data_IF_418578596483
#
_entry.id   IF_418578596483
#
_cell.length_a   1.000
_cell.length_b   1.000
_cell.length_c   1.000
_cell.angle_alpha   90.00
_cell.angle_beta   90.00
_cell.angle_gamma   90.00
#
_symmetry.space_group_name_H-M   'P 1'
#
loop_
_entity.id
_entity.type
_entity.pdbx_description
1 polymer ?
#
# COMPACT_ATOMS: atom_id res chain seq x y z
N UNK A 1 17.95 -22.23 -11.91
CA UNK A 1 16.80 -20.59 -12.29
C UNK A 1 17.16 -19.79 -11.36
N UNK A 2 17.21 -19.68 -10.14
CA UNK A 2 17.67 -18.36 -9.24
C UNK A 2 18.24 -17.45 -10.26
N UNK A 3 18.93 -17.49 -10.60
CA UNK A 3 19.95 -16.28 -11.61
C UNK A 3 19.17 -15.35 -12.32
N UNK A 4 18.22 -15.93 -12.91
CA UNK A 4 17.84 -15.25 -13.64
C UNK A 4 16.48 -14.12 -13.29
N UNK A 5 15.78 -14.58 -11.94
CA UNK A 5 14.93 -13.77 -11.35
C UNK A 5 15.70 -12.66 -10.27
N UNK A 6 17.09 -12.63 -9.97
CA UNK A 6 17.82 -11.70 -9.53
C UNK A 6 18.07 -10.50 -10.80
N UNK A 7 18.66 -10.83 -11.92
CA UNK A 7 18.91 -9.68 -12.88
C UNK A 7 17.46 -9.05 -13.45
N UNK A 8 16.11 -10.32 -13.15
CA UNK A 8 14.97 -8.83 -13.82
C UNK A 8 14.69 -8.00 -12.77
N UNK A 9 14.68 -8.83 -11.36
CA UNK A 9 14.55 -7.04 -10.25
C UNK A 9 15.81 -6.03 -10.02
N UNK A 10 16.61 -6.52 -10.08
CA UNK A 10 17.94 -5.50 -10.27
C UNK A 10 17.79 -4.84 -11.75
N UNK A 11 17.44 -5.20 -12.73
CA UNK A 11 17.24 -4.07 -14.10
C UNK A 11 16.10 -3.30 -13.28
N UNK A 12 14.71 -3.83 -12.98
CA UNK A 12 13.83 -3.21 -12.85
C UNK A 12 14.19 -1.89 -11.26
N UNK A 13 15.06 -2.10 -10.79
CA UNK A 13 15.84 -1.45 -9.83
C UNK A 13 16.35 -0.51 -10.40
N UNK A 14 17.48 -0.88 -11.13
CA UNK A 14 18.18 0.17 -11.49
C UNK A 14 17.38 0.84 -12.19
N UNK A 15 16.58 0.71 -13.15
CA UNK A 15 15.68 1.52 -14.19
C UNK A 15 14.64 2.54 -13.24
N UNK A 16 14.57 2.26 -12.42
CA UNK A 16 13.46 2.75 -11.57
C UNK A 16 14.46 4.31 -10.46
N UNK A 17 15.68 3.77 -10.33
CA UNK A 17 16.37 4.44 -9.92
C UNK A 17 17.69 5.80 -10.88
N UNK A 18 17.67 5.59 -11.75
CA UNK A 18 18.58 6.51 -13.27
C UNK A 18 17.51 8.03 -12.84
N UNK A 19 17.14 8.88 -12.83
CA UNK A 19 17.50 10.02 -13.18
C UNK A 19 17.27 10.64 -14.50
N UNK A 20 17.09 10.35 -15.68
CA UNK A 20 17.42 10.99 -16.91
C UNK A 20 16.91 12.73 -16.78
N UNK A 21 17.91 13.38 -16.29
CA UNK A 21 17.94 14.86 -16.35
C UNK A 21 18.51 15.30 -17.60
N UNK A 22 17.43 15.93 -18.17
CA UNK A 22 17.66 16.46 -19.54
C UNK A 22 17.52 18.16 -19.09
N UNK A 23 18.46 18.64 -19.19
CA UNK A 23 18.30 20.14 -18.68
C UNK A 23 18.08 21.00 -20.11
N UNK A 24 17.04 21.36 -20.25
CA UNK A 24 16.34 22.81 -20.80
C UNK A 24 16.43 23.90 -20.74
N UNK A 25 17.30 24.58 -20.16
CA UNK A 25 17.33 26.21 -19.02
C UNK A 25 17.38 27.16 -20.70
N UNK A 26 15.68 27.39 -20.36
CA UNK A 26 15.39 29.01 -20.55
C UNK A 26 15.34 29.72 -19.81
N UNK A 27 15.92 30.53 -19.42
CA UNK A 27 15.04 31.67 -18.92
C UNK A 27 13.63 32.64 -18.41
N UNK A 28 13.21 32.78 -17.99
CA UNK A 28 12.41 34.20 -17.03
C UNK A 28 12.55 35.22 -15.96
N UNK A 29 12.56 36.06 -16.16
CA UNK A 29 13.05 37.30 -14.93
C UNK A 29 12.03 37.40 -13.81
N UNK A 30 13.21 37.32 -12.86
CA UNK A 30 11.81 37.53 -11.37
C UNK A 30 11.19 38.56 -11.25
N UNK A 31 10.19 38.42 -10.72
CA UNK A 31 9.04 39.19 -9.61
C UNK A 31 9.27 39.05 -9.00
N UNK A 32 8.96 40.74 -8.02
CA UNK A 32 9.15 40.26 -6.71
C UNK A 32 7.78 40.43 -5.78
N UNK A 33 8.38 39.73 -4.14
CA UNK A 33 7.34 39.39 -3.21
C UNK A 33 6.86 40.71 -2.88
N UNK A 34 5.64 40.67 -2.97
CA UNK A 34 4.70 41.47 -1.68
C UNK A 34 3.49 40.98 -1.85
N UNK A 35 2.73 40.86 -1.17
CA UNK A 35 1.05 41.00 -0.80
C UNK A 35 0.51 39.38 -1.03
N UNK A 36 1.07 38.73 -0.03
CA UNK A 36 -0.76 37.36 0.62
C UNK A 36 -1.17 38.21 1.60
N UNK A 37 -2.53 38.79 1.53
CA UNK A 37 -3.47 38.92 1.87
C UNK A 37 -4.47 38.58 1.36
N UNK A 38 -5.07 37.51 2.14
CA UNK A 38 -6.77 36.72 1.57
C UNK A 38 -6.43 36.14 0.49
N UNK A 39 -7.37 35.12 0.68
CA UNK A 39 -7.65 33.78 -0.09
C UNK A 39 -8.79 34.12 -0.82
N UNK A 40 -8.75 34.88 -1.97
CA UNK A 40 -9.87 34.93 -3.05
C UNK A 40 -9.63 33.61 -3.95
N UNK A 41 -10.26 32.96 -3.95
CA UNK A 41 -10.30 31.88 -4.80
C UNK A 41 -10.47 32.10 -6.39
N UNK A 42 -9.19 32.39 -6.47
CA UNK A 42 -8.78 32.66 -7.94
C UNK A 42 -9.18 31.62 -9.01
N UNK A 43 -10.09 31.96 -9.89
CA UNK A 43 -10.08 30.87 -10.77
C UNK A 43 -8.77 30.50 -11.61
N UNK A 44 -8.80 29.65 -11.99
CA UNK A 44 -7.32 29.35 -12.81
C UNK A 44 -7.73 30.39 -14.24
N UNK A 45 -7.06 30.31 -15.08
CA UNK A 45 -6.94 30.97 -16.14
C UNK A 45 -7.58 30.36 -17.23
N UNK A 46 -8.01 30.49 -17.46
CA UNK A 46 -8.80 29.30 -18.82
C UNK A 46 -7.77 28.98 -19.75
N UNK A 47 -7.37 28.12 -20.02
CA UNK A 47 -6.22 27.42 -20.79
C UNK A 47 -5.08 26.97 -19.89
N UNK A 48 -4.65 26.72 -18.94
CA UNK A 48 -3.95 25.56 -17.97
C UNK A 48 -4.89 24.68 -17.76
N UNK A 49 -4.16 23.77 -18.00
CA UNK A 49 -4.43 21.83 -17.56
C UNK A 49 -4.77 22.14 -15.77
N UNK A 50 -5.55 21.65 -15.42
CA UNK A 50 -5.56 21.75 -13.86
C UNK A 50 -4.35 21.09 -13.36
N UNK A 51 -3.34 21.39 -12.26
CA UNK A 51 -2.27 21.18 -12.39
C UNK A 51 -2.61 20.07 -11.48
N UNK A 52 -1.84 18.46 -11.47
CA UNK A 52 -2.61 17.35 -11.10
C UNK A 52 -1.85 17.16 -9.46
N UNK A 53 -1.22 18.53 -8.66
CA UNK A 53 -0.95 18.82 -7.83
C UNK A 53 -1.72 19.18 -6.25
N UNK A 54 -2.89 19.45 -7.15
CA UNK A 54 -3.92 19.94 -6.29
C UNK A 54 -5.36 18.70 -6.11
N UNK A 55 -5.42 19.10 -4.73
CA UNK A 55 -6.62 17.85 -4.38
C UNK A 55 -7.59 17.61 -5.26
N UNK A 56 -8.05 16.66 -5.76
CA UNK A 56 -9.30 16.31 -6.45
C UNK A 56 -10.61 16.69 -6.02
N UNK A 57 -11.51 17.63 -6.21
CA UNK A 57 -13.20 17.79 -5.64
C UNK A 57 -13.55 16.48 -5.83
N UNK A 58 -13.97 15.58 -6.75
CA UNK A 58 -14.10 14.45 -7.43
C UNK A 58 -13.25 13.17 -7.21
N UNK A 59 -13.74 12.04 -7.13
CA UNK A 59 -13.58 10.86 -7.85
C UNK A 59 -13.37 10.99 -9.45
N UNK A 60 -11.81 11.30 -9.72
CA UNK A 60 -11.67 11.32 -10.93
C UNK A 60 -11.46 9.48 -11.97
N UNK A 61 -11.75 9.37 -13.00
CA UNK A 61 -11.78 8.21 -14.14
C UNK A 61 -10.50 7.74 -13.31
N UNK A 62 -9.31 8.40 -13.75
CA UNK A 62 -7.94 8.37 -13.66
C UNK A 62 -7.56 7.65 -12.41
N UNK A 63 -8.14 8.44 -11.03
CA UNK A 63 -8.27 7.66 -10.29
C UNK A 63 -8.69 6.16 -9.66
N UNK A 64 -9.72 6.44 -10.24
CA UNK A 64 -10.53 4.79 -9.87
C UNK A 64 -9.85 3.82 -11.13
N UNK A 65 -9.27 4.27 -12.27
CA UNK A 65 -8.95 3.23 -12.80
C UNK A 65 -6.90 2.87 -12.13
N UNK A 66 -6.65 3.63 -11.64
CA UNK A 66 -5.43 3.83 -10.54
C UNK A 66 -6.11 2.64 -9.44
N UNK A 67 -7.12 3.00 -8.87
CA UNK A 67 -7.35 2.10 -7.45
C UNK A 67 -7.28 0.46 -8.08
N UNK A 68 -8.78 0.22 -8.71
CA UNK A 68 -9.47 -0.82 -9.20
C UNK A 68 -8.20 -1.44 -10.21
N UNK A 69 -7.87 -0.59 -11.02
CA UNK A 69 -7.01 -1.54 -12.10
C UNK A 69 -5.74 -2.03 -11.83
N UNK A 70 -4.51 -0.95 -11.12
CA UNK A 70 -3.04 -1.25 -10.72
C UNK A 70 -3.56 -1.85 -9.42
N UNK A 71 -3.99 -0.86 -8.46
CA UNK A 71 -3.79 -1.24 -6.79
C UNK A 71 -4.87 -2.70 -6.49
N UNK A 72 -6.05 -2.83 -8.15
CA UNK A 72 -7.00 -4.13 -7.51
C UNK A 72 -6.64 -5.23 -7.79
N UNK A 73 -6.73 -5.34 -9.61
CA UNK A 73 -6.35 -6.21 -10.48
C UNK A 73 -5.04 -6.49 -10.63
N UNK A 74 -4.18 -6.17 -10.71
CA UNK A 74 -2.38 -5.76 -10.76
C UNK A 74 -2.07 -6.55 -9.44
N UNK A 75 -2.57 -6.07 -8.16
CA UNK A 75 -2.00 -6.24 -7.06
C UNK A 75 -3.25 -8.03 -6.92
N UNK A 76 -3.63 -8.25 -7.13
CA UNK A 76 -4.62 -9.61 -7.50
C UNK A 76 -3.61 -10.55 -7.91
N UNK A 77 -3.25 -10.56 -9.45
CA UNK A 77 -2.02 -11.40 -10.12
C UNK A 77 -0.95 -11.26 -9.44
N UNK A 78 -0.57 -10.12 -8.73
CA UNK A 78 1.07 -9.86 -8.44
C UNK A 78 1.20 -10.89 -6.89
N UNK A 79 0.11 -10.87 -6.19
CA UNK A 79 -0.08 -11.75 -4.81
C UNK A 79 -0.27 -12.59 -4.88
N UNK A 80 -1.15 -13.04 -5.85
CA UNK A 80 -1.78 -14.45 -5.86
C UNK A 80 -0.64 -15.28 -6.56
N UNK A 81 0.38 -14.86 -7.40
CA UNK A 81 1.13 -15.49 -8.39
C UNK A 81 2.46 -15.77 -6.99
N UNK A 82 2.76 -14.78 -6.30
CA UNK A 82 3.64 -14.15 -5.56
C UNK A 82 3.36 -15.70 -4.31
N UNK A 83 2.30 -15.71 -3.83
CA UNK A 83 1.74 -16.53 -2.91
C UNK A 83 1.82 -18.18 -3.42
N UNK A 84 1.20 -18.58 -4.39
CA UNK A 84 1.42 -19.81 -5.30
C UNK A 84 2.41 -20.24 -5.56
N UNK A 85 3.81 -19.78 -5.78
CA UNK A 85 5.10 -19.47 -5.96
C UNK A 85 5.63 -20.30 -4.34
N UNK A 86 5.74 -19.43 -3.27
CA UNK A 86 5.92 -19.50 -1.93
C UNK A 86 5.70 -20.92 -1.63
N UNK A 87 4.06 -21.16 -2.01
CA UNK A 87 3.77 -22.51 -1.55
C UNK A 87 4.26 -23.97 -2.38
N UNK A 88 3.94 -23.87 -3.55
CA UNK A 88 4.92 -24.87 -4.83
C UNK A 88 6.04 -24.90 -4.19
N UNK A 89 6.96 -23.88 -4.07
CA UNK A 89 8.33 -24.11 -3.45
C UNK A 89 8.44 -24.65 -2.11
N UNK A 90 7.53 -24.87 -0.81
CA UNK A 90 7.99 -24.99 0.49
C UNK A 90 6.96 -26.75 0.39
N UNK A 91 5.98 -26.70 -0.36
CA UNK A 91 4.80 -27.95 -0.43
C UNK A 91 5.71 -29.07 -1.61
N UNK A 92 6.08 -28.54 -2.76
CA UNK A 92 6.67 -30.01 -3.17
C UNK A 92 8.00 -30.33 -2.85
N UNK A 93 8.57 -29.71 -1.82
CA UNK A 93 10.09 -29.87 -1.45
C UNK A 93 9.88 -31.13 0.05
N UNK A 94 9.29 -31.43 0.35
CA UNK A 94 8.75 -31.74 1.52
C UNK A 94 8.33 -33.11 1.64
N UNK A 95 8.78 -33.83 2.41
CA UNK A 95 8.44 -35.40 2.17
C UNK A 95 7.30 -35.61 4.13
N UNK A 96 7.07 -34.86 4.16
CA UNK A 96 5.59 -34.07 5.16
C UNK A 96 5.08 -34.07 5.01
N UNK A 97 3.45 -35.01 5.90
CA UNK A 97 2.04 -34.82 5.23
C UNK A 97 1.45 -33.28 5.30
N UNK A 98 0.93 -32.65 4.56
CA UNK A 98 0.12 -31.33 4.40
C UNK A 98 -0.54 -31.51 5.37
N UNK A 99 -1.07 -30.86 6.84
CA UNK A 99 -2.18 -30.50 6.87
C UNK A 99 -2.45 -29.44 7.62
N UNK A 100 -3.97 -29.68 7.94
CA UNK A 100 -4.62 -28.27 8.58
C UNK A 100 -4.23 -27.25 10.06
N UNK A 101 -4.31 -28.48 10.71
CA UNK A 101 -3.79 -27.75 12.08
C UNK A 101 -2.35 -28.21 12.47
N UNK A 102 -1.83 -29.21 12.35
CA UNK A 102 -0.43 -30.26 13.08
C UNK A 102 0.57 -29.76 12.32
N UNK A 103 1.32 -29.27 12.71
CA UNK A 103 2.80 -29.13 12.82
C UNK A 103 3.25 -30.59 11.90
N UNK A 104 4.43 -30.44 11.10
CA UNK A 104 5.08 -29.31 10.76
C UNK A 104 4.34 -28.16 9.49
N UNK A 105 3.82 -28.89 8.81
CA UNK A 105 3.33 -28.39 7.54
C UNK A 105 1.83 -28.24 7.61
N UNK A 106 1.61 -27.07 8.74
CA UNK A 106 0.17 -26.50 8.96
C UNK A 106 -0.06 -25.26 8.16
N UNK A 107 -1.29 -26.03 7.12
CA UNK A 107 -1.86 -24.77 6.79
C UNK A 107 -3.04 -23.62 7.22
N UNK A 108 -3.52 -23.57 8.82
CA UNK A 108 -3.86 -22.72 9.36
C UNK A 108 -2.95 -21.61 9.60
N UNK A 109 -1.76 -22.35 10.31
CA UNK A 109 -0.95 -21.43 10.65
C UNK A 109 -0.17 -20.70 9.46
N UNK A 110 0.28 -21.27 8.43
CA UNK A 110 0.90 -20.65 7.21
C UNK A 110 -0.19 -19.62 6.62
N UNK A 111 -1.69 -20.03 6.37
CA UNK A 111 -2.69 -18.85 6.08
C UNK A 111 -3.02 -17.74 7.43
N UNK A 112 -2.41 -17.99 8.56
CA UNK A 112 -2.56 -16.87 9.74
C UNK A 112 -1.09 -15.60 9.29
N UNK A 113 -0.02 -16.23 9.39
CA UNK A 113 0.85 -15.55 9.07
C UNK A 113 1.13 -15.11 8.11
N UNK A 114 0.52 -14.99 6.87
CA UNK A 114 0.13 -14.94 5.23
C UNK A 114 -0.67 -13.64 5.48
N UNK A 115 -1.44 -13.74 6.03
CA UNK A 115 -2.24 -12.55 6.21
C UNK A 115 -1.74 -11.59 6.92
N UNK A 116 -1.09 -11.63 8.34
CA UNK A 116 0.12 -10.46 8.67
C UNK A 116 1.33 -10.38 7.88
N UNK A 117 2.04 -10.90 7.74
CA UNK A 117 2.62 -10.75 6.79
C UNK A 117 2.73 -9.92 5.77
N UNK A 118 1.41 -10.57 5.23
CA UNK A 118 1.25 -9.98 3.65
C UNK A 118 0.60 -8.62 3.64
N UNK A 119 -0.02 -7.99 4.44
CA UNK A 119 -0.77 -6.77 5.41
C UNK A 119 0.51 -5.58 5.34
N UNK A 120 1.68 -6.14 6.48
CA UNK A 120 2.36 -5.24 6.54
C UNK A 120 3.66 -4.61 5.53
N UNK A 121 3.52 -6.06 4.59
CA UNK A 121 4.86 -6.01 3.14
C UNK A 121 3.47 -4.27 2.27
N UNK A 122 2.67 -4.86 2.21
CA UNK A 122 1.54 -4.03 1.00
C UNK A 122 1.31 -2.75 1.69
N UNK A 123 0.80 -2.02 2.73
CA UNK A 123 1.15 -1.20 3.72
C UNK A 123 2.13 -0.61 3.29
N UNK A 124 3.78 -1.22 3.54
CA UNK A 124 4.81 -0.59 3.18
C UNK A 124 5.68 -0.35 1.98
N UNK A 125 4.89 -1.72 1.29
CA UNK A 125 4.80 -0.74 -0.72
C UNK A 125 4.08 0.24 -0.81
N UNK A 126 2.80 -0.13 -0.80
CA UNK A 126 1.97 0.79 -0.95
C UNK A 126 2.21 2.39 -0.79
N UNK A 127 2.56 2.74 0.73
CA UNK A 127 3.30 3.36 0.93
C UNK A 127 4.23 4.47 0.29
N UNK A 128 5.58 3.40 -0.49
CA UNK A 128 6.37 4.21 -1.36
C UNK A 128 5.63 3.96 -2.64
N UNK A 129 4.94 3.18 -3.45
CA UNK A 129 4.07 3.53 -4.26
C UNK A 129 3.83 4.64 -4.70
N UNK A 130 2.51 4.98 -4.31
CA UNK A 130 1.44 5.93 -4.05
C UNK A 130 2.28 7.35 -3.58
N UNK A 131 2.97 7.26 -2.76
CA UNK A 131 3.66 8.76 -2.18
C UNK A 131 4.61 8.73 -3.36
N UNK A 132 5.32 8.27 -4.00
CA UNK A 132 6.16 8.50 -5.08
C UNK A 132 5.22 9.15 -6.43
N UNK A 133 4.19 8.28 -6.89
CA UNK A 133 3.29 8.33 -7.73
C UNK A 133 2.54 9.83 -7.99
N UNK A 134 2.16 10.26 -6.21
CA UNK A 134 1.78 11.53 -5.68
C UNK A 134 2.97 12.69 -6.40
N UNK A 135 4.26 12.13 -5.32
CA UNK A 135 5.04 12.87 -5.73
C UNK A 135 5.75 13.50 -7.13
N UNK A 136 5.60 12.89 -8.24
CA UNK A 136 5.49 13.04 -9.43
C UNK A 136 4.52 13.68 -10.27
N UNK A 137 3.79 13.89 -9.82
CA UNK A 137 2.26 13.70 -10.53
C UNK A 137 1.30 13.13 -11.15
N UNK A 138 1.60 11.70 -11.35
CA UNK A 138 0.98 10.66 -12.08
C UNK A 138 -0.09 10.80 -11.79
N UNK A 139 -0.56 10.57 -10.16
CA UNK A 139 -1.65 10.30 -9.40
C UNK A 139 -2.14 11.69 -8.93
N UNK A 140 -3.29 12.20 -8.60
CA UNK A 140 -3.92 13.41 -7.93
C UNK A 140 -4.50 13.29 -6.47
N UNK A 141 -3.89 13.45 -5.44
CA UNK A 141 -4.83 13.44 -3.96
C UNK A 141 -6.11 13.29 -4.10
N UNK A 142 -6.68 12.96 -3.02
CA UNK A 142 -7.60 13.11 -2.85
C UNK A 142 -8.22 14.15 -2.12
N UNK A 143 -9.55 15.29 -2.70
CA UNK A 143 -9.20 16.14 -1.86
C UNK A 143 -11.30 16.28 -1.87
N UNK A 144 -11.90 15.68 -1.78
CA UNK A 144 -13.34 15.45 -1.58
C UNK A 144 -13.79 15.22 -0.44
N UNK A 145 -12.84 14.51 -0.10
CA UNK A 145 -13.46 14.20 1.78
C UNK A 145 -12.46 15.04 2.65
N UNK A 146 -13.33 16.02 3.54
CA UNK A 146 -13.18 16.84 4.49
C UNK A 146 -12.04 15.54 5.35
N UNK A 147 -11.14 16.94 6.24
CA UNK A 147 -10.26 16.77 7.01
C UNK A 147 -11.12 16.67 8.34
N UNK A 148 -11.14 15.28 9.20
CA UNK A 148 -11.75 14.87 10.78
C UNK A 148 -11.42 16.38 11.24
N UNK A 149 -12.74 16.88 11.85
CA UNK A 149 -12.93 17.36 12.79
C UNK A 149 -12.33 17.34 14.25
N UNK A 150 -11.49 18.28 14.70
CA UNK A 150 -11.30 17.92 16.05
C UNK A 150 -12.39 17.47 17.26
N UNK A 151 -13.08 17.96 17.07
CA UNK A 151 -14.10 17.91 18.02
C UNK A 151 -14.72 16.46 18.31
N UNK A 152 -14.94 15.65 17.81
CA UNK A 152 -15.42 14.41 18.17
C UNK A 152 -14.37 13.24 18.81
N UNK A 153 -14.84 12.28 19.47
CA UNK A 153 -13.63 11.36 19.83
C UNK A 153 -13.39 10.32 18.73
N UNK A 154 -14.55 10.19 17.24
CA UNK A 154 -14.54 9.08 16.62
C UNK A 154 -13.38 10.10 15.87
N UNK A 155 -12.84 11.34 15.39
CA UNK A 155 -12.38 12.12 14.17
C UNK A 155 -10.79 12.26 15.24
N UNK A 156 -10.79 11.84 16.50
CA UNK A 156 -9.61 12.29 17.10
C UNK A 156 -8.99 10.55 16.59
N UNK A 157 -9.71 9.45 16.81
CA UNK A 157 -9.07 8.43 16.24
C UNK A 157 -8.50 8.29 14.79
N UNK A 158 -9.26 9.26 14.72
CA UNK A 158 -9.19 8.92 12.17
C UNK A 158 -8.19 9.90 12.59
N UNK A 159 -7.56 11.08 13.01
CA UNK A 159 -6.65 11.70 13.05
C UNK A 159 -5.17 11.06 13.59
N UNK A 160 -5.42 10.17 14.75
CA UNK A 160 -4.63 9.68 14.92
C UNK A 160 -4.07 8.25 13.78
N UNK A 161 -5.28 7.24 13.28
CA UNK A 161 -5.14 6.70 12.35
C UNK A 161 -3.74 6.97 11.07
N UNK A 162 -4.44 8.54 10.54
CA UNK A 162 -4.01 8.94 9.79
C UNK A 162 -2.44 9.68 9.62
N UNK A 163 -2.02 9.94 10.96
CA UNK A 163 -0.85 10.63 11.06
C UNK A 163 -0.95 11.97 10.94
N UNK A 164 -2.06 12.73 11.05
CA UNK A 164 -2.33 14.06 10.69
C UNK A 164 -1.43 15.47 11.77
N UNK A 165 -1.88 14.86 12.61
CA UNK A 165 -0.68 15.63 14.00
C UNK A 165 1.13 15.43 13.93
N UNK A 166 1.27 14.50 13.38
CA UNK A 166 2.83 13.97 13.85
C UNK A 166 3.21 14.26 12.39
N UNK A 167 2.74 14.64 10.93
CA UNK A 167 2.95 14.80 10.11
C UNK A 167 3.39 16.80 9.89
N UNK A 168 2.26 17.48 10.77
CA UNK A 168 2.77 18.46 10.68
C UNK A 168 3.79 19.31 11.72
N UNK A 169 4.20 18.42 13.06
CA UNK A 169 5.38 18.05 14.12
C UNK A 169 6.41 18.04 13.51
N UNK A 170 6.63 16.80 12.56
CA UNK A 170 7.56 16.44 12.08
C UNK A 170 8.53 17.30 10.63
N UNK A 171 7.80 18.30 10.64
CA UNK A 171 7.89 19.22 9.51
C UNK A 171 8.84 20.24 10.22
N UNK A 172 8.45 20.66 11.52
CA UNK A 172 9.47 21.55 12.03
C UNK A 172 10.67 20.97 12.83
N UNK A 173 11.14 19.34 12.90
CA UNK A 173 12.12 19.26 13.65
C UNK A 173 12.79 18.00 12.82
N UNK A 174 14.01 18.86 11.76
CA UNK A 174 14.91 17.63 11.19
C UNK A 174 15.69 16.70 12.14
N UNK A 175 16.48 15.42 11.32
CA UNK A 175 17.28 14.98 11.72
C UNK A 175 17.45 13.52 12.75
N UNK A 176 16.36 12.96 13.62
CA UNK A 176 16.23 11.65 14.23
C UNK A 176 16.34 10.84 14.05
N UNK A 177 17.26 9.65 13.83
CA UNK A 177 17.04 8.08 13.61
C UNK A 177 16.05 7.61 14.11
N UNK A 178 15.85 8.18 15.98
CA UNK A 178 14.64 7.66 16.65
C UNK A 178 13.51 7.80 16.32
N UNK A 179 12.99 8.74 15.55
CA UNK A 179 11.84 9.42 14.76
C UNK A 179 11.61 8.46 13.92
N UNK A 180 12.73 8.17 12.69
CA UNK A 180 12.46 7.19 11.61
C UNK A 180 11.73 6.14 11.86
N UNK A 181 12.64 5.40 13.07
CA UNK A 181 12.13 3.86 13.60
C UNK A 181 10.61 4.21 14.02
N UNK A 182 10.30 5.25 15.40
CA UNK A 182 8.80 5.17 15.51
C UNK A 182 7.97 5.55 14.65
N UNK A 183 7.93 6.18 13.37
CA UNK A 183 7.22 6.48 12.40
C UNK A 183 7.04 5.33 11.52
N UNK A 184 8.63 4.32 11.50
CA UNK A 184 8.05 2.78 10.81
C UNK A 184 7.28 2.07 11.67
N UNK A 185 7.52 2.27 13.15
CA UNK A 185 7.01 1.51 14.09
C UNK A 185 5.11 1.91 13.80
N UNK A 186 5.06 2.94 13.55
CA UNK A 186 3.46 3.61 13.75
C UNK A 186 2.90 3.18 12.59
N UNK A 187 3.77 2.96 11.30
CA UNK A 187 3.27 2.04 10.26
C UNK A 187 2.86 0.63 10.20
N UNK A 188 3.76 -0.12 11.07
CA UNK A 188 3.21 -1.30 11.47
C UNK A 188 1.99 -1.85 12.11
N UNK A 189 1.77 -0.86 13.03
CA UNK A 189 0.75 -1.11 14.47
C UNK A 189 -0.35 -0.83 13.44
N UNK A 190 -0.76 0.10 12.25
CA UNK A 190 -1.89 0.30 11.66
C UNK A 190 -1.96 -0.84 10.31
N UNK A 191 -0.77 -1.45 9.89
CA UNK A 191 -0.67 -2.57 8.94
C UNK A 191 -1.20 -3.85 10.01
N UNK A 192 -0.92 -3.93 11.12
CA UNK A 192 -1.23 -5.06 12.18
C UNK A 192 -2.81 -4.93 12.18
N UNK A 193 -3.45 -3.27 12.52
CA UNK A 193 -5.05 -3.36 12.91
C UNK A 193 -5.89 -3.63 11.50
N UNK A 194 -5.20 -3.56 10.49
CA UNK A 194 -5.93 -4.09 8.96
C UNK A 194 -5.61 -5.58 8.78
N UNK A 195 -4.23 -6.02 9.61
CA UNK A 195 -4.34 -7.52 9.14
C UNK A 195 -5.09 -8.40 10.06
N UNK A 196 -5.83 -7.67 11.42
CA UNK A 196 -6.26 -7.89 12.36
C UNK A 196 -7.67 -8.10 11.71
N UNK A 197 -8.54 -7.37 11.24
CA UNK A 197 -10.06 -7.63 10.57
C UNK A 197 -9.56 -8.16 9.68
N UNK A 198 -9.00 -8.22 8.59
CA UNK A 198 -8.32 -9.06 7.43
C UNK A 198 -8.03 -10.53 7.70
N UNK A 199 -7.82 -10.67 9.02
CA UNK A 199 -7.79 -12.42 9.76
C UNK A 199 -9.27 -12.73 10.12
N UNK A 200 -9.66 -11.73 10.90
CA UNK A 200 -11.40 -12.34 11.72
C UNK A 200 -12.07 -12.33 10.06
N UNK A 201 -11.96 -11.69 8.93
CA UNK A 201 -12.87 -11.99 7.59
C UNK A 201 -12.12 -12.96 6.85
N UNK A 202 -11.57 -13.44 6.78
CA UNK A 202 -10.30 -14.46 5.75
C UNK A 202 -10.12 -15.93 6.59
N UNK A 203 -10.04 -15.66 7.51
CA UNK A 203 -9.25 -16.68 8.36
C UNK A 203 -10.55 -18.42 8.22
N UNK A 204 -11.71 -17.41 9.13
CA UNK A 204 -12.78 -18.60 9.15
C UNK A 204 -12.92 -19.33 7.91
N UNK A 205 -13.62 -18.26 6.73
CA UNK A 205 -13.45 -19.25 5.35
C UNK A 205 -12.72 -19.83 5.15
N UNK A 206 -11.45 -19.19 5.02
CA UNK A 206 -10.27 -19.84 4.85
C UNK A 206 -10.17 -21.53 5.34
N UNK A 207 -10.28 -21.72 6.59
CA UNK A 207 -10.57 -22.85 7.02
C UNK A 207 -11.81 -24.17 7.01
N UNK A 208 -13.44 -23.37 6.69
CA UNK A 208 -13.92 -23.78 5.96
C UNK A 208 -13.83 -24.55 4.91
N UNK A 209 -13.54 -23.89 3.86
CA UNK A 209 -12.92 -24.10 2.00
C UNK A 209 -12.11 -25.49 2.68
N UNK A 210 -10.67 -25.43 3.25
CA UNK A 210 -10.18 -26.32 3.60
C UNK A 210 -10.69 -26.98 4.44
N UNK A 211 -11.24 -27.44 5.09
CA UNK A 211 -12.42 -28.47 6.18
C UNK A 211 -12.94 -29.07 4.80
N UNK A 212 -13.57 -28.79 3.59
CA UNK A 212 -14.25 -29.38 2.67
C UNK A 212 -14.06 -29.49 1.27
N UNK A 213 -12.24 -29.23 1.30
CA UNK A 213 -11.47 -29.96 0.33
C UNK A 213 -11.09 -30.92 1.10
N UNK A 214 -10.15 -31.08 2.16
CA UNK A 214 -9.19 -31.58 2.85
C UNK A 214 -9.66 -33.02 3.17
N UNK A 215 -9.42 -34.08 3.11
CA UNK A 215 -9.60 -36.08 3.82
C UNK A 215 -8.90 -35.75 4.87
N UNK A 216 -10.16 -36.27 5.54
CA UNK A 216 -9.88 -36.29 6.99
C UNK A 216 -9.49 -37.57 7.44
N UNK A 217 -8.56 -37.71 8.37
CA UNK A 217 -7.72 -38.83 8.49
C UNK A 217 -8.55 -39.58 10.01
N UNK A 218 -9.18 -40.69 9.87
CA UNK A 218 -9.77 -41.63 11.00
C UNK A 218 -10.90 -40.69 11.88
N UNK A 219 -11.35 -41.32 12.23
CA UNK A 219 -12.65 -40.43 13.05
C UNK A 219 -12.46 -39.21 13.91
N UNK A 220 -11.46 -38.90 14.44
CA UNK A 220 -11.32 -37.80 15.08
C UNK A 220 -9.58 -37.13 15.00
N UNK A 221 -9.39 -37.57 13.61
CA UNK A 221 -7.80 -37.24 12.78
C UNK A 221 -8.26 -35.58 11.69
N UNK A 222 -6.93 -34.94 11.95
CA UNK A 222 -6.75 -33.91 11.08
C UNK A 222 -6.96 -33.88 9.43
N UNK A 223 -7.13 -32.94 8.83
CA UNK A 223 -7.56 -32.52 7.45
C UNK A 223 -6.01 -33.05 6.44
N UNK A 224 -6.08 -33.87 5.55
CA UNK A 224 -4.66 -33.98 5.14
C UNK A 224 -5.12 -33.73 3.20
N UNK A 225 -3.97 -33.18 2.98
CA UNK A 225 -3.97 -32.56 1.52
C UNK A 225 -3.11 -33.13 0.65
N UNK A 226 -3.28 -33.57 -0.98
CA UNK A 226 -2.16 -33.64 -1.80
C UNK A 226 -0.89 -32.88 -1.66
N UNK A 227 0.77 -32.84 -1.60
CA UNK A 227 1.58 -32.21 -1.64
C UNK A 227 1.73 -31.18 -3.39
N UNK A 228 0.57 -30.93 -4.12
CA UNK A 228 0.31 -30.55 -5.38
C UNK A 228 -0.93 -30.14 -5.41
N UNK A 229 -1.05 -28.78 -6.03
CA UNK A 229 -2.23 -27.85 -6.33
C UNK A 229 -3.16 -27.28 -5.71
N UNK A 230 -3.21 -28.75 -4.46
CA UNK A 230 -4.41 -28.23 -3.47
C UNK A 230 -3.83 -27.16 -2.51
N UNK A 231 -3.03 -26.97 -2.14
CA UNK A 231 -2.80 -25.58 -1.04
C UNK A 231 -1.68 -24.92 -2.06
N UNK A 232 -1.57 -24.74 -2.99
CA UNK A 232 -0.54 -23.86 -3.99
C UNK A 232 -1.95 -23.30 -4.90
N UNK A 233 -2.86 -23.88 -4.68
CA UNK A 233 -4.14 -22.67 -5.43
C UNK A 233 -5.11 -22.26 -4.87
N UNK A 234 -4.93 -22.81 -2.96
CA UNK A 234 -5.31 -22.26 -2.00
C UNK A 234 -4.93 -20.98 -1.65
N UNK A 235 -3.90 -20.92 -1.69
CA UNK A 235 -2.45 -19.52 -1.54
C UNK A 235 -2.25 -19.12 -2.15
N UNK A 236 -2.73 -19.02 -3.95
CA UNK A 236 -2.93 -17.91 -4.78
C UNK A 236 -4.26 -17.10 -4.64
N UNK A 237 -5.09 -18.57 -4.30
CA UNK A 237 -6.45 -17.27 -4.24
C UNK A 237 -6.63 -16.44 -3.14
N UNK A 238 -6.31 -16.98 -1.66
CA UNK A 238 -5.87 -16.18 -0.58
C UNK A 238 -5.04 -15.21 -0.45
N UNK A 239 -4.20 -14.92 -1.50
CA UNK A 239 -2.70 -13.91 -1.66
C UNK A 239 -3.80 -13.08 -2.15
N UNK A 240 -4.28 -13.56 -3.47
CA UNK A 240 -5.27 -12.68 -4.43
C UNK A 240 -6.17 -12.13 -3.82
N UNK A 241 -7.05 -12.59 -3.03
CA UNK A 241 -8.24 -12.20 -1.99
C UNK A 241 -8.07 -11.13 -1.56
N UNK A 242 -6.80 -11.67 -0.48
CA UNK A 242 -6.46 -10.49 -0.05
C UNK A 242 -5.70 -9.32 0.04
N UNK A 243 -4.94 -8.86 -1.18
CA UNK A 243 -4.42 -8.24 -1.99
C UNK A 243 -5.95 -7.22 -2.35
N UNK A 244 -6.39 -7.36 -3.21
CA UNK A 244 -7.62 -6.44 -3.57
C UNK A 244 -8.49 -6.32 -2.30
N UNK A 245 -8.67 -7.13 -1.15
CA UNK A 245 -9.37 -6.46 -0.48
C UNK A 245 -8.94 -5.66 0.41
N UNK A 246 -7.36 -5.23 0.31
CA UNK A 246 -5.98 -4.85 1.12
C UNK A 246 -5.54 -3.10 0.33
N UNK A 247 -5.41 -3.62 -0.98
CA UNK A 247 -4.40 -2.90 -1.64
C UNK A 247 -5.12 -1.06 -1.94
N UNK A 248 -6.40 -1.44 -2.35
CA UNK A 248 -7.42 -0.39 -3.15
C UNK A 248 -7.47 0.49 -2.04
N UNK A 249 -7.63 0.05 -0.54
CA UNK A 249 -8.05 0.71 0.33
C UNK A 249 -6.60 1.31 0.84
N UNK A 250 -5.57 0.58 1.02
CA UNK A 250 -4.01 1.47 0.84
C UNK A 250 -3.66 2.40 0.29
N UNK A 251 -4.09 2.40 -1.23
CA UNK A 251 -3.83 3.62 -2.02
C UNK A 251 -5.09 4.58 -1.92
N UNK A 252 -6.42 4.51 -1.22
CA UNK A 252 -6.95 5.64 -1.24
C UNK A 252 -6.53 6.08 0.25
N UNK A 253 -6.29 5.36 1.55
CA UNK A 253 -5.57 5.69 2.62
C UNK A 253 -4.33 7.13 1.98
N UNK A 254 -3.37 6.81 1.61
CA UNK A 254 -2.01 7.09 1.03
C UNK A 254 -2.55 8.90 0.10
N UNK A 255 -3.88 8.60 -0.58
CA UNK A 255 -4.28 9.37 -1.48
C UNK A 255 -5.18 10.47 -0.66
N UNK A 256 -5.79 9.79 0.07
CA UNK A 256 -6.76 10.94 0.82
C UNK A 256 -5.16 11.55 1.91
N UNK A 257 -4.91 11.25 2.63
CA UNK A 257 -4.01 11.71 3.45
C UNK A 257 -3.20 12.64 2.94
N UNK A 258 -2.54 12.31 1.53
CA UNK A 258 -2.00 13.37 1.15
C UNK A 258 -2.95 14.45 0.64
N UNK A 259 -4.09 14.44 0.44
CA UNK A 259 -4.93 15.51 -0.04
C UNK A 259 -5.17 16.36 1.44
N UNK A 260 -5.00 16.17 1.94
CA UNK A 260 -5.30 16.80 3.71
C UNK A 260 -3.75 17.39 4.18
N UNK A 261 -2.76 17.29 3.94
CA UNK A 261 -1.85 17.17 3.95
C UNK A 261 -1.51 18.73 3.26
N UNK A 262 -2.44 19.37 2.60
CA UNK A 262 -2.31 20.43 1.40
C UNK A 262 -1.74 20.16 0.07
N UNK A 263 -1.85 18.74 -0.15
CA UNK A 263 -1.70 18.05 -1.49
C UNK A 263 0.28 18.29 -1.55
N UNK A 264 0.42 18.14 -3.06
CA UNK A 264 1.65 17.84 -3.40
C UNK A 264 2.36 19.32 -3.63
N UNK A 265 1.86 20.29 -3.22
CA UNK A 265 2.62 21.79 -3.24
C UNK A 265 3.35 22.49 -1.64
N UNK A 266 2.86 21.55 -0.70
CA UNK A 266 3.39 21.58 0.69
C UNK A 266 4.67 20.34 0.88
N UNK A 267 4.43 19.34 -0.05
CA UNK A 267 5.56 18.00 0.47
C UNK A 267 6.51 18.67 -0.54
N UNK A 268 6.62 19.46 -1.50
CA UNK A 268 7.75 19.86 -2.23
C UNK A 268 8.39 20.74 -1.60
N UNK A 269 7.75 21.99 -0.69
CA UNK A 269 8.22 22.70 -0.14
C UNK A 269 8.70 22.44 1.02
N UNK A 270 8.86 21.59 1.77
CA UNK A 270 9.46 20.89 2.66
C UNK A 270 10.77 20.13 2.39
N UNK A 271 11.19 19.83 1.38
CA UNK A 271 12.75 19.55 0.81
C UNK A 271 13.75 20.72 0.54
N UNK A 272 13.65 22.05 0.50
CA UNK A 272 14.60 22.89 0.53
C UNK A 272 15.33 22.76 -0.73
N UNK A 273 14.82 22.11 -2.00
CA UNK A 273 14.53 22.50 -3.34
C UNK A 273 13.81 23.21 -3.97
N UNK A 274 13.35 24.17 -4.05
CA UNK A 274 13.27 25.40 -4.96
C UNK A 274 14.00 24.98 -6.16
N UNK A 275 12.96 24.55 -7.06
CA UNK A 275 13.30 24.51 -8.49
C UNK A 275 13.07 25.70 -9.08
N UNK A 276 14.78 26.19 -9.02
CA UNK A 276 15.19 27.26 -10.20
C UNK A 276 14.82 26.58 -11.63
#
# INVERSE_FOLDING_TARGET
>A
MAKGAKNVLQTWWSNVSKPNFRETSEDAPGLPLSNYTTHERQTPPTGRLPDKRVPSSRLTVHQFLYIAGSHGIGALVISGGINFALAYAMYTTTDDPIRLWQFPNTLAGDTAVTIIIQCIMTWMIEMIIVNRDLRKGNIQPIGFISEPSSTQRLSRWIRWFMLLDQSKQQRKRRGSIKRKLLYVLAQVIRALMVAFVSFCILFGPSVGILTAVGSKVGAGGDWVYPSRWAPEIFKLVLGGVLAVMTTPFFAMYWMVKCGWNGGIHEAVMINGNEYK
#
